data_IF_753515590823
#
_entry.id   IF_753515590823
#
_cell.length_a   1.000
_cell.length_b   1.000
_cell.length_c   1.000
_cell.angle_alpha   90.00
_cell.angle_beta   90.00
_cell.angle_gamma   90.00
#
_symmetry.space_group_name_H-M   'P 1'
#
loop_
_entity.id
_entity.type
_entity.pdbx_description
1 polymer ?
#
# COMPACT_ATOMS: atom_id res chain seq x y z
N UNK A 1 -3.83 14.13 31.62
CA UNK A 1 -5.19 14.14 31.03
C UNK A 1 -5.04 12.47 30.30
N UNK A 2 -4.26 11.91 30.32
CA UNK A 2 -4.48 10.03 29.59
C UNK A 2 -5.10 9.90 28.17
N UNK A 3 -4.71 10.99 27.64
CA UNK A 3 -5.26 10.73 26.10
C UNK A 3 -4.01 9.82 25.10
N UNK A 4 -2.98 10.52 26.02
CA UNK A 4 -2.05 10.04 24.69
C UNK A 4 -0.98 8.57 25.54
N UNK A 5 -0.43 8.06 24.81
CA UNK A 5 -0.28 6.41 25.32
C UNK A 5 1.30 6.19 23.81
N UNK A 6 2.31 5.85 24.19
CA UNK A 6 3.44 5.52 23.40
C UNK A 6 3.77 3.98 23.38
N UNK A 7 3.81 3.13 22.63
CA UNK A 7 3.98 1.61 22.04
C UNK A 7 5.47 1.90 21.45
N UNK A 8 6.07 0.32 21.23
CA UNK A 8 7.44 0.62 20.90
C UNK A 8 7.06 -0.13 19.14
N UNK A 9 7.64 1.13 18.15
CA UNK A 9 7.71 0.33 16.48
C UNK A 9 8.54 -0.21 16.46
N UNK A 10 8.42 -0.75 15.40
CA UNK A 10 9.78 -1.60 14.40
C UNK A 10 10.94 -0.29 13.80
N UNK A 11 11.99 -0.99 14.04
CA UNK A 11 13.07 -0.25 13.66
C UNK A 11 12.86 0.35 12.25
N UNK A 12 13.12 2.10 12.04
CA UNK A 12 12.72 2.93 11.51
C UNK A 12 11.53 3.07 10.99
N UNK A 13 10.43 2.90 11.77
CA UNK A 13 8.86 2.85 11.72
C UNK A 13 8.68 3.96 10.37
N UNK A 14 7.69 2.95 9.14
CA UNK A 14 7.26 3.45 7.99
C UNK A 14 5.89 3.52 7.88
N UNK A 15 5.09 2.31 7.78
CA UNK A 15 3.34 2.29 7.72
C UNK A 15 3.00 1.79 8.92
N UNK A 16 1.17 1.94 8.63
CA UNK A 16 0.57 1.68 9.46
C UNK A 16 -0.45 1.50 9.04
N UNK A 17 -0.69 0.41 9.08
CA UNK A 17 -2.29 0.17 8.39
C UNK A 17 -3.53 -0.73 8.77
N UNK A 18 -4.46 -0.24 8.72
CA UNK A 18 -5.46 -0.53 9.54
C UNK A 18 -6.14 -2.13 8.69
N UNK A 19 -6.04 -3.47 9.66
CA UNK A 19 -7.19 -4.23 9.06
C UNK A 19 -8.18 -3.63 9.07
N UNK A 20 -8.62 -4.70 8.19
CA UNK A 20 -10.36 -4.37 7.39
C UNK A 20 -11.39 -4.28 7.91
N UNK A 21 -11.19 -5.66 9.23
CA UNK A 21 -12.19 -5.78 10.45
C UNK A 21 -12.12 -4.16 11.18
N UNK A 22 -10.72 -3.19 11.35
CA UNK A 22 -10.83 -2.83 12.30
C UNK A 22 -10.48 -2.76 13.65
N UNK A 23 -9.69 -3.78 13.62
CA UNK A 23 -9.77 -4.59 15.07
C UNK A 23 -8.01 -5.00 15.22
N UNK A 24 -7.15 -4.32 14.52
CA UNK A 24 -5.44 -4.42 14.05
C UNK A 24 -5.08 -3.50 13.49
N UNK A 25 -3.91 -3.18 13.69
CA UNK A 25 -2.74 -2.00 13.20
C UNK A 25 -1.87 -3.13 12.50
N UNK A 26 -1.39 -3.10 11.35
CA UNK A 26 -0.25 -3.64 10.22
C UNK A 26 1.11 -2.47 10.50
N UNK A 27 1.57 -2.87 11.26
CA UNK A 27 3.24 -1.69 11.51
C UNK A 27 4.04 -1.99 10.82
N UNK A 28 5.14 -1.01 10.07
CA UNK A 28 5.85 -1.85 9.70
C UNK A 28 7.18 -0.74 9.26
N UNK A 29 8.25 -1.64 9.92
CA UNK A 29 9.62 -0.48 9.67
C UNK A 29 10.88 -1.02 8.56
N UNK A 30 11.05 -0.09 8.05
CA UNK A 30 12.22 0.16 6.19
C UNK A 30 13.19 -0.98 7.34
N UNK A 31 13.89 -1.06 8.49
CA UNK A 31 15.13 -1.44 9.17
C UNK A 31 14.42 -2.64 9.55
N UNK A 32 13.80 -3.18 9.62
CA UNK A 32 13.30 -4.20 10.48
C UNK A 32 12.91 -5.37 8.96
N UNK A 33 12.81 -6.66 9.51
CA UNK A 33 12.25 -7.88 8.58
C UNK A 33 10.71 -8.09 9.20
N UNK A 34 10.38 -7.78 10.33
CA UNK A 34 8.83 -8.08 10.42
C UNK A 34 8.03 -7.19 10.01
N UNK A 35 6.53 -7.35 9.57
CA UNK A 35 5.57 -6.39 9.80
C UNK A 35 4.74 -7.08 11.52
N UNK A 36 4.56 -5.92 12.16
CA UNK A 36 3.82 -6.33 13.43
C UNK A 36 2.05 -6.28 13.81
N UNK A 37 1.99 -6.87 13.97
CA UNK A 37 0.53 -6.98 14.67
C UNK A 37 -0.10 -6.72 15.56
N UNK A 38 -0.34 -5.14 15.67
CA UNK A 38 -0.95 -4.61 17.15
C UNK A 38 -2.60 -4.86 17.44
N UNK A 39 -2.81 -5.44 18.40
CA UNK A 39 -4.12 -5.38 18.79
C UNK A 39 -4.97 -4.14 19.01
N UNK A 40 -6.10 -3.44 18.82
CA UNK A 40 -6.70 -2.20 19.39
C UNK A 40 -7.75 -3.07 20.84
N UNK A 41 -7.62 -4.30 21.06
CA UNK A 41 -8.26 -4.55 22.49
C UNK A 41 -7.55 -4.75 22.95
N UNK A 42 -6.30 -5.12 22.93
CA UNK A 42 -5.15 -5.36 23.99
C UNK A 42 -4.50 -4.16 24.45
N UNK A 43 -4.26 -3.02 23.48
CA UNK A 43 -4.05 -1.86 23.45
C UNK A 43 -4.99 -1.19 24.67
N UNK A 44 -5.84 -1.07 23.99
CA UNK A 44 -7.54 -0.22 24.94
C UNK A 44 -7.16 -0.66 26.50
N UNK A 45 -6.96 -2.71 26.51
CA UNK A 45 -7.20 -3.01 27.61
C UNK A 45 -5.91 -2.90 28.90
N UNK A 46 -5.16 -2.68 28.29
CA UNK A 46 -3.58 -2.25 28.77
C UNK A 46 -3.64 -0.58 29.20
N UNK A 47 -4.30 0.19 28.58
CA UNK A 47 -4.49 1.53 28.83
C UNK A 47 -5.36 1.82 29.78
N UNK A 48 -6.94 0.83 29.87
CA UNK A 48 -7.96 0.45 30.94
C UNK A 48 -7.32 0.52 32.46
N UNK A 49 -6.63 -0.94 32.17
CA UNK A 49 -6.05 -1.21 33.49
C UNK A 49 -4.32 -0.32 33.70
N UNK A 50 -4.40 0.72 33.17
CA UNK A 50 -2.72 1.83 33.52
C UNK A 50 -1.36 0.49 33.70
N UNK A 51 -1.74 -0.15 32.61
CA UNK A 51 -0.42 -1.05 32.89
C UNK A 51 0.56 -0.81 31.95
N UNK A 52 1.73 -0.15 32.27
CA UNK A 52 2.96 0.85 31.42
C UNK A 52 3.92 0.12 31.88
N UNK A 53 5.28 -0.37 31.25
CA UNK A 53 6.46 -0.56 31.30
C UNK A 53 7.22 0.62 32.10
N UNK A 54 6.80 2.00 31.83
CA UNK A 54 7.37 3.52 31.96
C UNK A 54 6.59 4.30 31.75
N UNK A 55 7.70 5.79 32.13
CA UNK A 55 7.56 7.00 30.73
C UNK A 55 8.45 7.42 30.18
N UNK A 56 7.57 7.88 28.83
CA UNK A 56 8.86 8.81 27.97
C UNK A 56 9.61 9.80 28.72
N UNK A 57 10.85 11.13 28.46
CA UNK A 57 11.09 12.25 29.28
C UNK A 57 10.05 13.41 29.40
N UNK A 58 9.01 13.14 28.62
CA UNK A 58 7.97 14.13 29.53
C UNK A 58 6.74 13.54 30.13
N UNK A 59 6.74 12.26 30.68
CA UNK A 59 5.84 11.88 31.80
C UNK A 59 4.98 10.98 30.88
N UNK A 60 4.95 11.16 29.32
CA UNK A 60 3.90 9.87 28.46
C UNK A 60 4.48 8.41 28.97
N UNK A 61 2.62 8.02 29.45
CA UNK A 61 3.25 6.13 29.28
C UNK A 61 3.46 5.37 28.18
N UNK A 62 4.48 4.47 28.43
CA UNK A 62 4.48 3.43 27.52
C UNK A 62 3.72 2.07 27.96
N UNK A 63 3.25 1.98 26.81
CA UNK A 63 2.80 0.63 27.18
C UNK A 63 3.68 -0.30 26.93
N UNK A 64 3.46 -1.79 27.39
CA UNK A 64 4.47 -3.17 27.30
C UNK A 64 4.18 -3.12 25.75
N UNK A 65 5.44 -3.80 24.93
CA UNK A 65 5.31 -4.31 23.59
C UNK A 65 4.64 -5.18 23.47
N UNK A 66 5.39 -6.41 24.14
CA UNK A 66 4.66 -7.84 24.00
C UNK A 66 3.53 -7.80 24.18
N UNK A 67 2.96 -7.39 25.05
CA UNK A 67 1.19 -7.77 25.35
C UNK A 67 0.41 -6.69 24.51
N UNK A 68 1.13 -5.83 23.98
CA UNK A 68 0.54 -5.03 22.64
C UNK A 68 0.15 -5.58 21.47
N UNK A 69 1.02 -6.17 21.41
CA UNK A 69 1.38 -7.11 20.06
C UNK A 69 0.26 -8.40 20.18
N UNK A 70 -0.22 -9.06 18.86
CA UNK A 70 -1.28 -10.24 18.36
C UNK A 70 0.35 -10.74 17.86
N UNK A 71 0.92 -10.57 17.38
CA UNK A 71 1.94 -11.68 16.55
C UNK A 71 2.97 -10.49 15.82
N UNK A 72 3.91 -11.01 15.02
CA UNK A 72 5.04 -10.78 14.22
C UNK A 72 4.77 -11.93 12.78
N UNK A 73 5.13 -11.15 11.78
CA UNK A 73 5.11 -12.04 10.29
C UNK A 73 6.77 -11.59 9.73
N UNK A 74 7.60 -12.59 9.78
CA UNK A 74 9.01 -12.24 9.15
C UNK A 74 8.62 -12.33 7.32
N UNK A 75 8.61 -10.99 6.94
CA UNK A 75 8.26 -10.80 5.12
C UNK A 75 9.74 -10.62 5.03
N UNK A 76 10.84 -10.11 5.55
CA UNK A 76 12.12 -9.83 4.49
C UNK A 76 12.19 -8.88 5.43
N UNK A 77 13.77 -8.75 4.68
CA UNK A 77 13.83 -6.73 5.26
C UNK A 77 13.10 -5.70 4.30
N UNK A 78 13.03 -4.97 5.19
CA UNK A 78 12.35 -3.36 4.66
C UNK A 78 10.64 -3.16 4.32
N UNK A 79 9.44 -3.84 5.40
CA UNK A 79 8.18 -3.90 4.90
C UNK A 79 7.77 -2.48 4.97
N UNK A 80 6.95 -1.68 4.13
CA UNK A 80 7.00 -0.37 4.63
C UNK A 80 5.06 -0.33 4.62
N UNK A 81 4.61 -0.59 3.42
CA UNK A 81 3.05 -0.56 3.27
C UNK A 81 2.24 -2.17 2.86
N UNK A 82 1.34 -2.01 3.59
CA UNK A 82 0.12 -3.16 3.50
C UNK A 82 -0.85 -2.94 3.11
N UNK A 83 -1.73 -3.32 1.83
CA UNK A 83 -3.00 -3.68 1.28
C UNK A 83 -3.93 -4.99 1.63
N UNK A 84 -5.15 -5.57 1.71
CA UNK A 84 -6.02 -6.54 2.01
C UNK A 84 -6.95 -6.78 1.10
N UNK A 85 -6.90 -7.87 1.18
CA UNK A 85 -7.82 -8.29 0.05
C UNK A 85 -9.18 -9.15 0.63
N UNK A 86 -10.54 -9.61 -0.37
CA UNK A 86 -11.19 -9.57 0.73
C UNK A 86 -11.47 -11.66 1.03
N UNK A 87 -10.27 -12.18 0.84
CA UNK A 87 -9.83 -13.71 1.40
C UNK A 87 -8.94 -14.03 2.46
N UNK A 88 -9.15 -12.54 2.98
CA UNK A 88 -8.43 -12.53 4.79
C UNK A 88 -6.12 -12.56 4.34
N UNK A 89 -5.98 -12.23 3.23
CA UNK A 89 -4.74 -12.19 2.92
C UNK A 89 -4.11 -10.67 3.06
N UNK A 90 -2.91 -10.45 3.50
CA UNK A 90 -2.51 -8.92 3.56
C UNK A 90 -1.20 -9.12 2.33
N UNK A 91 -1.00 -7.58 1.85
CA UNK A 91 0.26 -7.72 0.94
C UNK A 91 0.96 -6.84 1.65
N UNK A 92 2.20 -6.62 1.19
CA UNK A 92 3.10 -5.74 2.08
C UNK A 92 4.07 -6.05 1.38
N UNK A 93 4.57 -4.36 1.00
CA UNK A 93 5.79 -4.11 -0.22
C UNK A 93 6.97 -4.29 1.28
N UNK A 94 7.94 -4.94 0.58
CA UNK A 94 9.61 -5.34 0.91
C UNK A 94 10.28 -4.49 0.49
N UNK A 95 10.67 -3.23 0.74
CA UNK A 95 11.49 -2.43 -0.02
C UNK A 95 12.48 -2.36 -0.58
N UNK A 96 13.86 -3.41 0.74
CA UNK A 96 15.00 -3.04 0.71
C UNK A 96 15.31 -4.55 0.04
N UNK A 97 14.22 -5.36 0.03
CA UNK A 97 14.23 -6.97 -0.92
C UNK A 97 13.02 -6.63 -2.41
N UNK A 98 12.68 -5.83 -2.40
CA UNK A 98 12.31 -5.59 -4.25
C UNK A 98 11.25 -6.86 -4.52
N UNK A 99 10.50 -7.19 -2.90
CA UNK A 99 9.13 -7.96 -3.40
C UNK A 99 8.06 -7.34 -2.80
N UNK A 100 6.69 -7.84 -3.17
CA UNK A 100 5.60 -7.54 -2.71
C UNK A 100 5.28 -9.31 -1.83
N UNK A 101 5.06 -9.58 -0.72
CA UNK A 101 4.33 -10.31 0.66
C UNK A 101 3.63 -10.26 0.46
N UNK A 102 2.67 -11.30 0.35
CA UNK A 102 1.45 -12.16 0.73
C UNK A 102 1.09 -13.00 1.93
N UNK A 103 0.69 -12.81 3.03
CA UNK A 103 0.43 -13.38 3.79
C UNK A 103 -0.82 -13.71 4.42
N UNK A 104 -0.94 -14.98 5.54
CA UNK A 104 -2.39 -14.70 5.95
C UNK A 104 -2.10 -14.20 7.19
N UNK A 105 -3.56 -13.23 7.38
CA UNK A 105 -3.71 -12.37 8.60
C UNK A 105 -4.41 -13.36 9.69
N UNK A 106 -4.71 -13.85 9.49
CA UNK A 106 -5.65 -15.23 10.36
C UNK A 106 -4.28 -15.76 11.40
N UNK A 107 -2.96 -16.60 10.22
CA UNK A 107 -2.00 -17.08 10.63
C UNK A 107 -0.75 -16.95 10.93
N UNK A 108 -0.50 -15.54 10.47
CA UNK A 108 0.47 -14.81 10.77
C UNK A 108 1.71 -15.40 9.73
N UNK A 109 1.48 -16.17 8.24
CA UNK A 109 2.46 -16.99 8.21
C UNK A 109 2.28 -16.45 6.51
N UNK A 110 3.82 -16.29 5.80
CA UNK A 110 3.91 -15.77 4.52
C UNK A 110 3.51 -16.91 3.83
N UNK A 111 2.68 -16.57 2.88
CA UNK A 111 2.22 -17.35 1.85
C UNK A 111 3.24 -17.91 0.70
N UNK A 112 3.19 -16.45 -0.12
CA UNK A 112 4.34 -16.77 -1.49
C UNK A 112 5.01 -14.91 -1.38
N UNK A 113 5.69 -14.67 -2.15
CA UNK A 113 6.67 -13.41 -2.45
C UNK A 113 6.46 -13.62 -3.83
N UNK A 114 6.01 -11.88 -4.45
CA UNK A 114 6.68 -11.63 -5.77
C UNK A 114 7.81 -11.23 -6.05
N UNK A 115 8.41 -11.31 -7.16
CA UNK A 115 9.96 -10.13 -7.07
C UNK A 115 9.29 -8.39 -7.86
N UNK A 116 9.65 -7.44 -7.54
CA UNK A 116 9.55 -6.42 -8.55
C UNK A 116 10.66 -5.77 -8.52
N UNK A 117 10.14 -4.37 -9.39
CA UNK A 117 11.15 -3.81 -9.65
C UNK A 117 11.85 -3.15 -8.00
N UNK A 118 12.74 -2.36 -8.60
CA UNK A 118 13.86 -1.92 -7.53
C UNK A 118 13.40 -0.96 -6.49
N UNK A 119 13.01 -1.30 -5.19
CA UNK A 119 13.00 -0.20 -4.08
C UNK A 119 11.26 -0.27 -4.09
N UNK A 120 10.72 -0.88 -4.35
CA UNK A 120 8.80 -0.68 -3.83
C UNK A 120 8.55 -0.27 -3.10
N UNK A 121 8.01 0.90 -2.61
CA UNK A 121 7.47 1.96 -1.96
C UNK A 121 5.70 1.22 -1.53
N UNK A 122 4.94 2.41 -2.23
CA UNK A 122 3.71 1.73 -1.73
C UNK A 122 2.85 1.26 -2.92
N UNK A 123 2.37 0.34 -2.15
CA UNK A 123 1.02 -0.51 -2.93
C UNK A 123 -0.73 0.05 -2.76
N UNK A 124 -1.06 -0.55 -3.86
CA UNK A 124 -2.57 -0.13 -3.72
C UNK A 124 -3.59 -1.76 -4.51
N UNK A 125 -4.41 -1.66 -3.42
CA UNK A 125 -5.21 -2.84 -4.35
C UNK A 125 -7.09 -2.33 -4.30
N UNK A 126 -7.58 -2.30 -5.04
CA UNK A 126 -8.88 -1.86 -5.13
C UNK A 126 -9.84 -2.36 -3.91
N UNK A 127 -10.38 -0.92 -2.88
CA UNK A 127 -10.46 -1.13 -1.59
C UNK A 127 -9.56 -1.66 -0.80
N UNK A 128 -8.06 -1.35 -0.68
CA UNK A 128 -7.71 -2.87 -0.35
C UNK A 128 -7.05 -2.15 1.07
N UNK A 129 -7.30 -0.41 1.39
CA UNK A 129 -7.54 0.17 2.84
C UNK A 129 -8.57 0.70 3.42
N UNK A 130 -9.48 -0.65 2.91
CA UNK A 130 -10.76 0.05 3.71
C UNK A 130 -11.55 -1.22 4.21
N UNK A 131 -12.47 -1.26 5.01
CA UNK A 131 -13.53 -2.22 5.83
C UNK A 131 -13.85 -3.55 4.49
N UNK A 132 -14.16 -3.04 3.08
CA UNK A 132 -14.16 -4.20 2.32
C UNK A 132 -13.26 -4.25 1.04
N UNK A 133 -12.24 -4.65 1.25
CA UNK A 133 -11.21 -5.15 0.11
C UNK A 133 -11.96 -5.69 -1.04
N UNK A 134 -11.82 -5.34 -2.00
CA UNK A 134 -12.40 -6.31 -2.98
C UNK A 134 -11.34 -5.99 -4.53
N UNK A 135 -10.21 -6.28 -4.10
CA UNK A 135 -9.04 -6.18 -5.46
C UNK A 135 -8.71 -7.58 -5.92
N UNK A 136 -8.84 -7.95 -7.34
CA UNK A 136 -8.20 -9.38 -7.63
C UNK A 136 -6.81 -8.98 -8.34
N UNK A 137 -6.10 -7.42 -8.19
CA UNK A 137 -5.12 -6.88 -8.28
C UNK A 137 -4.50 -5.86 -8.00
N UNK A 138 -3.29 -5.94 -7.80
CA UNK A 138 -2.07 -5.18 -6.66
C UNK A 138 -1.37 -4.19 -7.72
N UNK A 139 -1.53 -3.16 -7.32
CA UNK A 139 -0.26 -1.71 -8.03
C UNK A 139 0.75 -1.84 -7.03
N UNK A 140 2.11 -2.40 -7.55
CA UNK A 140 3.04 -1.65 -7.03
C UNK A 140 4.24 -0.80 -7.21
N UNK A 141 4.58 0.13 -6.48
CA UNK A 141 5.10 1.49 -7.21
C UNK A 141 6.51 1.45 -6.88
N UNK A 142 7.57 2.05 -7.97
CA UNK A 142 9.17 1.28 -7.64
C UNK A 142 9.60 2.67 -7.80
N UNK A 143 10.43 2.95 -6.41
CA UNK A 143 10.54 4.62 -6.58
C UNK A 143 12.05 4.67 -6.74
N UNK A 144 12.68 3.79 -6.20
CA UNK A 144 14.34 4.55 -6.22
C UNK A 144 14.80 3.98 -7.52
N UNK A 145 14.51 4.28 -8.70
CA UNK A 145 16.09 3.83 -9.96
C UNK A 145 16.21 5.28 -10.11
N UNK A 146 16.37 6.40 -9.54
CA UNK A 146 17.04 7.38 -10.24
C UNK A 146 18.42 7.62 -9.38
N UNK A 147 19.37 8.08 -10.71
CA UNK A 147 21.00 8.16 -10.65
C UNK A 147 21.28 8.92 -9.11
N UNK A 148 20.48 9.77 -7.98
CA UNK A 148 20.96 9.89 -7.16
C UNK A 148 20.38 8.77 -6.25
N UNK A 149 20.28 7.50 -6.25
CA UNK A 149 20.37 6.78 -5.47
C UNK A 149 21.35 5.57 -6.11
N UNK A 150 22.03 5.66 -7.23
CA UNK A 150 22.51 4.61 -8.11
C UNK A 150 23.73 3.97 -6.69
N UNK A 151 23.42 4.17 -5.85
CA UNK A 151 24.84 3.49 -4.71
C UNK A 151 23.78 2.45 -4.06
N UNK A 152 22.23 2.34 -4.32
CA UNK A 152 22.03 1.45 -3.50
C UNK A 152 20.60 0.77 -4.53
N UNK A 153 21.20 0.49 -5.44
CA UNK A 153 21.17 -0.95 -6.53
C UNK A 153 20.86 -0.44 -8.21
N UNK A 154 20.16 -1.38 -8.90
CA UNK A 154 20.25 -0.55 -10.46
C UNK A 154 19.85 0.20 -10.69
N UNK A 155 19.86 0.54 -11.69
CA UNK A 155 19.08 2.04 -12.06
C UNK A 155 18.42 1.67 -13.41
N UNK A 156 17.22 1.40 -12.70
CA UNK A 156 16.13 0.92 -13.73
C UNK A 156 15.01 1.97 -13.67
N UNK A 157 14.21 2.22 -14.48
CA UNK A 157 13.38 3.27 -14.51
C UNK A 157 12.52 3.18 -13.17
N UNK A 158 12.06 4.46 -12.61
CA UNK A 158 10.66 4.31 -12.12
C UNK A 158 9.78 3.95 -12.54
N UNK A 159 8.66 2.57 -11.93
CA UNK A 159 7.48 2.49 -13.06
C UNK A 159 6.51 1.86 -11.53
N UNK A 160 5.21 1.67 -12.27
CA UNK A 160 4.37 1.14 -12.03
C UNK A 160 4.40 -0.54 -12.45
N UNK A 161 3.86 -1.71 -11.71
CA UNK A 161 4.02 -2.77 -11.92
C UNK A 161 2.61 -3.70 -11.39
N UNK A 162 2.03 -4.19 -12.16
CA UNK A 162 0.69 -4.69 -11.69
C UNK A 162 1.22 -6.26 -12.06
N UNK A 163 0.31 -6.27 -10.63
CA UNK A 163 0.33 -8.01 -10.07
C UNK A 163 -1.08 -8.79 -9.96
N UNK A 164 -1.55 -9.65 -10.61
CA UNK A 164 -2.53 -10.41 -10.26
C UNK A 164 -2.53 -11.22 -9.55
N UNK A 165 -3.11 -10.83 -8.26
CA UNK A 165 -3.16 -11.33 -7.07
C UNK A 165 -4.12 -12.87 -6.55
N UNK A 166 -5.08 -12.60 -7.71
CA UNK A 166 -5.92 -13.77 -7.51
C UNK A 166 -5.27 -14.92 -8.06
N UNK A 167 -4.46 -15.64 -8.72
CA UNK A 167 -3.35 -16.07 -9.55
C UNK A 167 -2.43 -16.60 -8.24
N UNK A 168 -2.46 -18.20 -8.67
CA UNK A 168 -1.90 -19.15 -7.43
C UNK A 168 -0.45 -19.73 -8.35
N UNK A 169 0.65 -19.21 -8.30
CA UNK A 169 1.09 -18.10 -7.92
C UNK A 169 1.07 -16.60 -8.58
N UNK A 170 1.39 -15.46 -7.53
CA UNK A 170 0.91 -14.24 -8.00
C UNK A 170 1.89 -14.23 -9.13
N UNK A 171 1.32 -13.48 -10.35
CA UNK A 171 1.69 -13.06 -11.32
C UNK A 171 1.87 -11.24 -11.55
N UNK A 172 2.95 -11.17 -12.12
CA UNK A 172 3.48 -9.94 -12.68
C UNK A 172 2.92 -9.72 -13.77
N UNK A 173 2.05 -9.31 -13.93
CA UNK A 173 1.26 -8.76 -15.70
C UNK A 173 1.61 -7.49 -16.21
N UNK A 174 2.02 -6.70 -15.65
CA UNK A 174 2.09 -5.58 -16.44
C UNK A 174 3.40 -4.35 -15.78
N UNK A 175 4.15 -3.88 -16.58
CA UNK A 175 5.00 -2.77 -16.14
C UNK A 175 5.31 -1.41 -17.09
N UNK A 176 4.73 -0.44 -16.76
CA UNK A 176 4.92 0.96 -16.83
C UNK A 176 5.65 1.64 -16.31
N UNK A 177 7.08 2.02 -17.06
CA UNK A 177 7.78 3.23 -16.84
C UNK A 177 7.26 4.66 -16.57
N UNK A 178 7.42 5.41 -15.43
CA UNK A 178 7.02 6.56 -15.51
C UNK A 178 7.68 7.37 -15.52
N UNK A 179 7.78 8.75 -16.38
CA UNK A 179 8.61 9.87 -16.51
C UNK A 179 9.13 11.11 -15.65
N UNK A 180 8.62 10.73 -14.34
CA UNK A 180 8.45 11.34 -13.54
C UNK A 180 8.72 10.30 -12.08
N UNK A 181 10.10 11.23 -11.26
CA UNK A 181 10.36 10.10 -10.65
C UNK A 181 9.37 10.01 -9.05
N UNK A 182 10.11 9.20 -8.18
CA UNK A 182 9.48 8.39 -6.98
C UNK A 182 7.69 8.23 -7.25
N UNK A 183 7.35 7.46 -8.22
CA UNK A 183 5.44 7.19 -7.86
C UNK A 183 5.40 7.16 -6.62
N UNK A 184 3.92 7.90 -5.67
CA UNK A 184 4.57 7.85 -4.79
C UNK A 184 2.85 7.57 -4.09
N UNK A 185 2.06 7.29 -4.80
CA UNK A 185 0.58 7.09 -4.40
C UNK A 185 -0.32 6.97 -5.63
N UNK A 186 -1.12 5.86 -5.32
CA UNK A 186 -2.08 5.43 -6.92
C UNK A 186 -3.76 5.18 -6.15
N UNK A 187 -4.43 5.04 -6.90
CA UNK A 187 -5.52 4.31 -6.30
C UNK A 187 -6.40 3.57 -7.74
N UNK A 188 -7.11 2.39 -7.20
CA UNK A 188 -7.60 1.82 -7.52
C UNK A 188 -9.04 1.79 -7.61
N UNK A 189 -9.44 1.14 -8.44
CA UNK A 189 -11.33 1.43 -7.91
C UNK A 189 -11.96 0.26 -9.51
N UNK A 190 -12.72 -0.78 -8.96
CA UNK A 190 -13.43 -1.55 -9.73
C UNK A 190 -14.09 -0.87 -10.94
N UNK A 191 -14.38 -1.11 -12.39
CA UNK A 191 -14.97 -0.09 -13.77
C UNK A 191 -16.59 -0.33 -12.98
N UNK A 192 -16.99 -1.58 -12.57
CA UNK A 192 -18.73 -1.54 -12.39
C UNK A 192 -18.73 -0.71 -10.98
N UNK A 193 -17.83 -0.11 -10.17
CA UNK A 193 -18.29 0.75 -9.13
C UNK A 193 -18.00 2.03 -9.62
N UNK A 194 -17.53 1.95 -10.63
CA UNK A 194 -17.40 3.56 -11.34
C UNK A 194 -18.91 4.18 -12.04
N UNK A 195 -19.14 5.49 -11.59
CA UNK A 195 -20.22 6.45 -12.59
C UNK A 195 -19.44 7.00 -13.31
N UNK A 196 -19.03 7.25 -14.24
CA UNK A 196 -17.96 7.84 -15.63
C UNK A 196 -18.81 9.16 -15.68
N UNK A 197 -18.52 10.14 -15.59
CA UNK A 197 -18.80 11.40 -15.98
C UNK A 197 -18.13 11.95 -16.56
N UNK A 198 -18.52 12.41 -17.36
CA UNK A 198 -17.55 13.25 -19.00
C UNK A 198 -17.19 15.26 -18.26
N UNK A 199 -16.41 14.61 -17.60
CA UNK A 199 -15.67 15.77 -17.03
C UNK A 199 -15.05 16.86 -18.29
N UNK A 200 -15.26 16.02 -19.56
CA UNK A 200 -14.44 16.85 -20.76
C UNK A 200 -15.73 16.96 -21.85
N UNK A 201 -15.72 17.75 -21.93
CA UNK A 201 -16.95 18.50 -23.28
C UNK A 201 -16.59 16.97 -24.41
N UNK A 202 -17.42 16.96 -24.87
CA UNK A 202 -17.25 16.24 -26.30
C UNK A 202 -16.13 16.38 -27.34
N UNK A 203 -15.45 15.03 -27.81
CA UNK A 203 -14.16 15.27 -28.67
C UNK A 203 -15.09 16.37 -30.10
N UNK A 204 -14.15 16.63 -29.73
CA UNK A 204 -14.72 18.21 -30.55
C UNK A 204 -14.68 19.21 -30.15
N UNK A 205 -14.62 19.29 -29.18
CA UNK A 205 -14.83 20.45 -28.02
C UNK A 205 -13.68 21.58 -28.20
N UNK A 206 -13.22 22.65 -28.62
CA UNK A 206 -12.55 23.60 -28.32
C UNK A 206 -12.51 24.34 -27.17
N UNK A 207 -11.42 23.47 -26.19
CA UNK A 207 -11.05 24.45 -24.65
C UNK A 207 -11.13 25.43 -24.20
N UNK A 208 -10.08 26.10 -25.42
CA UNK A 208 -9.86 27.78 -25.24
C UNK A 208 -11.05 28.66 -25.90
N UNK A 209 -11.82 28.05 -26.65
CA UNK A 209 -12.89 29.38 -27.30
C UNK A 209 -14.60 28.65 -26.52
N UNK A 210 -14.21 27.48 -25.53
CA UNK A 210 -15.59 26.87 -25.17
C UNK A 210 -16.45 26.88 -26.35
N UNK A 211 -16.43 26.56 -27.45
CA UNK A 211 -17.19 26.18 -28.70
C UNK A 211 -16.86 24.62 -29.69
N UNK A 212 -17.84 24.48 -30.20
CA UNK A 212 -17.95 22.66 -30.91
C UNK A 212 -16.92 23.37 -32.29
N UNK A 213 -15.65 22.39 -31.84
CA UNK A 213 -14.96 22.12 -33.06
C UNK A 213 -15.18 21.64 -34.35
N UNK A 214 -15.70 22.74 -35.85
CA UNK A 214 -16.32 22.17 -36.86
C UNK A 214 -15.51 20.87 -37.62
N UNK A 215 -14.35 20.63 -36.85
CA UNK A 215 -13.35 19.54 -37.77
C UNK A 215 -13.14 18.53 -36.94
N UNK A 216 -13.73 18.42 -35.86
CA UNK A 216 -13.61 17.19 -34.96
C UNK A 216 -14.86 15.86 -35.14
N UNK A 217 -15.92 16.19 -35.84
CA UNK A 217 -16.98 15.80 -36.13
C UNK A 217 -16.36 14.82 -37.57
N UNK A 218 -15.73 15.29 -38.44
CA UNK A 218 -15.17 14.61 -39.65
C UNK A 218 -14.54 13.21 -39.39
N UNK A 219 -13.59 13.60 -38.35
CA UNK A 219 -12.37 12.59 -37.74
C UNK A 219 -13.13 11.52 -37.07
N UNK A 220 -14.44 11.12 -36.72
CA UNK A 220 -15.44 10.73 -36.28
C UNK A 220 -15.83 9.39 -36.98
N UNK A 221 -16.15 9.81 -38.14
CA UNK A 221 -17.03 9.32 -38.90
C UNK A 221 -15.67 8.06 -40.66
N UNK A 222 -14.80 8.83 -40.01
CA UNK A 222 -13.77 8.45 -41.02
C UNK A 222 -13.34 6.96 -39.86
N UNK A 223 -13.52 6.55 -38.72
CA UNK A 223 -13.17 5.59 -37.59
C UNK A 223 -13.82 4.97 -38.02
N UNK A 224 -15.18 4.63 -38.46
CA UNK A 224 -16.31 3.26 -38.20
C UNK A 224 -16.51 2.52 -39.47
N UNK A 225 -15.63 2.87 -40.51
CA UNK A 225 -15.38 1.97 -41.73
C UNK A 225 -13.49 1.52 -41.44
#
# INVERSE_FOLDING_TARGET
EGLLHLVGEPKSPHGVDVTPDGKELVVSGKLDTHATVYSFEKLKGLIDAKKYEGKDQFGVPILPFADSIRGQVEIGLGPLHTQYDDKGNAYTSVFIESTVAKWSLKDLKVIEKVKVHYNVGHIVSAEGDTVSPDGGYLIAMNKWALDRFNKVGPLLPQNFQLINIDSEPMQLIYDMPLPLGEPHYAQMIKADKMSPVDVYKPAGYDVVTDAPNPNAVKAKEERIE
#
